data_IF_844681541848
#
_entry.id   IF_844681541848
#
_cell.length_a   1.000
_cell.length_b   1.000
_cell.length_c   1.000
_cell.angle_alpha   90.00
_cell.angle_beta   90.00
_cell.angle_gamma   90.00
#
_symmetry.space_group_name_H-M   'P 1'
#
loop_
_entity.id
_entity.type
_entity.pdbx_description
1 polymer ?
#
# COMPACT_ATOMS: atom_id res chain seq x y z
N UNK A 1 8.39 19.65 -23.81
CA UNK A 1 7.64 18.91 -22.75
C UNK A 1 8.79 17.84 -21.89
N UNK A 2 8.73 18.01 -20.63
CA UNK A 2 9.70 17.23 -20.02
C UNK A 2 8.90 16.00 -19.82
N UNK A 3 9.53 15.02 -19.86
CA UNK A 3 8.48 13.67 -19.57
C UNK A 3 9.52 13.09 -18.35
N UNK A 4 10.16 13.81 -18.06
CA UNK A 4 11.26 13.39 -16.47
C UNK A 4 10.33 13.62 -15.13
N UNK A 5 10.81 13.04 -14.31
CA UNK A 5 9.94 13.43 -12.91
C UNK A 5 10.68 14.50 -12.47
N UNK A 6 9.54 14.83 -11.58
CA UNK A 6 10.18 16.50 -10.74
C UNK A 6 11.40 16.14 -9.27
N UNK A 7 11.50 17.10 -9.25
CA UNK A 7 12.88 17.14 -8.02
C UNK A 7 12.43 16.54 -6.78
N UNK A 8 11.06 16.81 -6.47
CA UNK A 8 10.21 15.84 -5.29
C UNK A 8 10.43 14.49 -5.75
N UNK A 9 9.92 13.88 -7.07
CA UNK A 9 9.92 13.13 -7.04
C UNK A 9 11.57 12.02 -7.47
N UNK A 10 12.44 12.68 -7.58
CA UNK A 10 13.66 11.91 -7.39
C UNK A 10 14.20 11.95 -5.96
N UNK A 11 13.41 13.10 -5.42
CA UNK A 11 14.00 13.03 -3.61
C UNK A 11 13.35 11.61 -3.41
N UNK A 12 12.11 11.58 -3.80
CA UNK A 12 11.09 10.40 -3.05
C UNK A 12 11.93 9.38 -3.74
N UNK A 13 12.07 9.10 -4.67
CA UNK A 13 12.70 7.97 -5.31
C UNK A 13 14.04 7.73 -4.48
N UNK A 14 14.86 8.59 -4.71
CA UNK A 14 16.27 8.48 -4.09
C UNK A 14 15.60 8.14 -2.26
N UNK A 15 15.12 8.46 -1.49
CA UNK A 15 14.83 8.09 0.10
C UNK A 15 13.85 6.74 0.25
N UNK A 16 13.09 6.12 -0.67
CA UNK A 16 12.88 5.45 -0.75
C UNK A 16 13.98 4.01 -1.06
N UNK A 17 14.64 4.63 -2.03
CA UNK A 17 16.21 3.21 -2.48
C UNK A 17 16.74 3.57 -1.04
N UNK A 18 17.20 4.73 -0.75
CA UNK A 18 17.90 4.30 0.55
C UNK A 18 17.52 3.84 1.77
N UNK A 19 15.97 3.61 2.20
CA UNK A 19 15.30 2.92 3.29
C UNK A 19 15.58 1.67 2.94
N UNK A 20 14.94 1.05 1.53
CA UNK A 20 15.21 -0.05 1.50
C UNK A 20 16.12 -1.18 1.01
N UNK A 21 16.96 0.11 0.89
CA UNK A 21 18.88 -0.67 0.80
C UNK A 21 18.87 -1.00 2.53
N UNK A 22 18.42 0.01 3.35
CA UNK A 22 18.54 -0.58 4.74
C UNK A 22 18.26 -1.17 5.49
N UNK A 23 16.68 -1.70 4.95
CA UNK A 23 15.58 -2.17 5.82
C UNK A 23 14.93 -3.25 5.33
N UNK A 24 15.52 -3.39 3.91
CA UNK A 24 15.10 -4.73 3.14
C UNK A 24 16.30 -5.02 2.35
N UNK A 25 17.52 -5.74 2.73
CA UNK A 25 18.34 -6.23 1.84
C UNK A 25 18.37 -7.68 1.56
N UNK A 26 18.27 -8.42 0.76
CA UNK A 26 18.18 -9.24 -0.06
C UNK A 26 18.69 -10.26 1.08
N UNK A 27 19.21 -10.69 2.24
CA UNK A 27 19.75 -11.48 3.36
C UNK A 27 18.03 -11.19 3.71
N UNK A 28 17.68 -10.25 4.24
CA UNK A 28 16.52 -10.03 4.95
C UNK A 28 14.97 -10.39 4.12
N UNK A 29 15.40 -10.61 2.99
CA UNK A 29 14.11 -11.10 1.74
C UNK A 29 13.69 -12.32 1.70
N UNK A 30 15.54 -12.96 1.65
CA UNK A 30 15.23 -14.37 1.58
C UNK A 30 14.86 -14.93 2.94
N UNK A 31 15.47 -14.54 3.82
CA UNK A 31 14.82 -15.26 5.81
C UNK A 31 13.45 -15.32 5.81
N UNK A 32 12.48 -13.84 5.15
CA UNK A 32 10.84 -14.13 5.30
C UNK A 32 10.30 -14.96 4.49
N UNK A 33 10.78 -15.62 3.11
CA UNK A 33 10.21 -16.29 2.29
C UNK A 33 10.13 -17.65 3.12
N UNK A 34 10.50 -18.24 4.71
CA UNK A 34 10.12 -19.07 5.38
C UNK A 34 9.63 -19.31 6.37
N UNK A 35 9.10 -17.27 6.67
CA UNK A 35 8.40 -16.55 7.54
C UNK A 35 6.91 -16.95 6.93
N UNK A 36 6.05 -17.22 7.99
CA UNK A 36 4.47 -17.76 7.89
C UNK A 36 3.73 -16.29 7.80
N UNK A 37 4.31 -15.19 8.23
CA UNK A 37 3.93 -13.51 8.00
C UNK A 37 4.29 -13.36 6.32
N UNK A 38 5.42 -13.48 5.96
CA UNK A 38 5.78 -13.14 4.62
C UNK A 38 6.26 -11.41 4.66
N UNK A 39 6.55 -10.61 6.55
CA UNK A 39 6.65 -9.64 5.95
C UNK A 39 7.55 -9.37 7.45
N UNK A 40 8.38 -8.09 7.70
CA UNK A 40 8.27 -7.55 8.86
C UNK A 40 7.66 -6.69 9.32
N UNK A 41 7.08 -6.51 10.34
CA UNK A 41 6.30 -5.33 11.10
C UNK A 41 7.34 -4.30 11.44
N UNK A 42 8.28 -4.51 11.72
CA UNK A 42 9.27 -3.22 12.24
C UNK A 42 9.29 -2.47 10.56
N UNK A 43 9.75 -3.10 9.56
CA UNK A 43 9.41 -2.10 8.36
C UNK A 43 8.27 -1.35 7.89
N UNK A 44 7.37 -2.49 8.02
CA UNK A 44 6.16 -1.97 7.75
C UNK A 44 5.45 -0.64 9.01
N UNK A 45 5.79 -0.42 10.03
CA UNK A 45 5.65 0.47 10.72
C UNK A 45 6.61 1.58 10.64
N UNK A 46 7.82 1.67 9.98
CA UNK A 46 8.54 2.68 9.49
C UNK A 46 7.82 3.34 8.02
N UNK A 47 7.11 2.01 7.26
CA UNK A 47 6.70 2.68 5.76
C UNK A 47 5.74 3.43 6.12
N UNK A 48 4.88 3.54 6.85
CA UNK A 48 3.52 4.18 7.66
C UNK A 48 4.23 5.40 8.24
N UNK A 49 5.26 5.54 8.77
CA UNK A 49 6.00 6.95 9.65
C UNK A 49 6.80 7.61 8.43
N UNK A 50 7.00 6.97 7.59
CA UNK A 50 7.25 7.72 6.12
C UNK A 50 6.04 8.31 5.01
N UNK A 51 5.14 7.95 6.09
CA UNK A 51 4.15 8.20 5.22
C UNK A 51 3.24 7.51 3.90
N UNK A 52 4.23 6.15 3.40
CA UNK A 52 3.78 5.87 2.43
C UNK A 52 2.59 4.57 1.97
N UNK A 53 1.73 4.33 3.55
CA UNK A 53 0.58 3.69 3.38
C UNK A 53 -0.70 4.14 3.31
N UNK A 54 -0.54 5.95 3.48
CA UNK A 54 -1.35 6.44 2.64
C UNK A 54 -1.07 7.51 1.67
N UNK A 55 0.27 7.61 1.16
CA UNK A 55 0.24 8.11 -0.13
C UNK A 55 -0.82 8.71 -0.81
N UNK A 56 -1.81 8.13 -1.32
CA UNK A 56 -2.77 8.58 -2.41
C UNK A 56 -4.43 9.09 -1.27
N UNK A 57 -4.02 8.58 -0.19
CA UNK A 57 -5.37 9.16 1.08
C UNK A 57 -5.12 10.72 1.12
N UNK A 58 -6.36 11.14 1.57
CA UNK A 58 -6.39 12.58 1.89
C UNK A 58 -6.01 12.90 3.18
N UNK A 59 -5.46 13.80 3.19
CA UNK A 59 -5.03 14.68 4.71
C UNK A 59 -5.77 14.24 5.87
N UNK A 60 -7.21 14.81 5.59
CA UNK A 60 -8.23 14.57 6.55
C UNK A 60 -8.43 12.99 6.78
N UNK A 61 -7.41 12.27 6.44
CA UNK A 61 -7.72 10.87 7.24
C UNK A 61 -6.00 10.09 7.55
N UNK A 62 -4.95 11.34 7.62
CA UNK A 62 -4.00 11.06 7.79
C UNK A 62 -2.82 10.64 6.39
N UNK A 63 -3.13 10.72 5.46
CA UNK A 63 -2.74 11.22 4.50
C UNK A 63 -1.75 11.44 4.03
N UNK A 64 -1.15 11.41 2.77
CA UNK A 64 -0.56 12.59 2.12
C UNK A 64 -0.78 13.32 0.84
N UNK A 65 -2.46 12.52 0.02
CA UNK A 65 -2.94 13.59 -0.93
C UNK A 65 -2.07 13.45 -2.08
N UNK A 66 -0.63 12.50 -2.31
CA UNK A 66 0.12 12.84 -3.19
C UNK A 66 -0.76 12.21 -4.83
N UNK A 67 0.26 12.28 -5.96
CA UNK A 67 -0.38 11.47 -6.72
C UNK A 67 -0.06 10.34 -7.71
N UNK A 68 -0.67 9.71 -7.85
CA UNK A 68 -0.33 8.28 -8.63
C UNK A 68 0.87 8.34 -9.07
N UNK A 69 1.75 8.95 -9.90
CA UNK A 69 2.75 9.14 -10.37
C UNK A 69 4.20 9.16 -9.17
N UNK A 70 3.60 9.87 -7.63
CA UNK A 70 4.51 9.50 -6.89
C UNK A 70 4.32 8.49 -6.07
N UNK A 71 2.98 7.50 -5.77
CA UNK A 71 2.64 6.02 -5.85
C UNK A 71 4.04 5.08 -6.91
N UNK A 72 3.82 5.31 -7.91
CA UNK A 72 4.92 4.51 -8.99
C UNK A 72 6.12 4.66 -8.56
N UNK A 73 6.62 6.01 -8.13
CA UNK A 73 7.77 5.79 -7.64
C UNK A 73 8.15 5.03 -6.68
N UNK A 74 7.72 5.06 -5.98
CA UNK A 74 7.65 4.46 -4.31
C UNK A 74 7.36 2.12 -4.68
N UNK A 75 6.38 2.13 -5.20
CA UNK A 75 6.05 0.91 -6.23
C UNK A 75 7.18 0.54 -6.71
N UNK A 76 7.85 1.54 -7.51
CA UNK A 76 9.01 0.96 -8.67
C UNK A 76 10.11 0.37 -8.29
N UNK A 77 10.41 0.98 -6.61
CA UNK A 77 11.79 1.11 -5.55
C UNK A 77 11.38 -0.62 -4.94
N UNK A 78 9.81 -0.61 -4.40
CA UNK A 78 9.98 -1.48 -3.49
C UNK A 78 9.89 -2.88 -4.63
N UNK A 79 9.76 -3.16 -5.96
CA UNK A 79 9.64 -3.99 -6.75
C UNK A 79 11.32 -3.94 -6.69
N UNK A 80 11.78 -3.58 -7.19
CA UNK A 80 13.54 -3.03 -7.07
C UNK A 80 14.49 -4.00 -5.94
N UNK A 81 13.71 -4.04 -5.27
CA UNK A 81 14.48 -4.18 -3.74
C UNK A 81 13.70 -5.45 -3.80
N UNK A 82 12.56 -5.90 -4.43
CA UNK A 82 11.57 -7.45 -3.47
C UNK A 82 11.46 -7.03 -2.60
N UNK A 83 11.23 -6.44 -1.62
CA UNK A 83 10.74 -6.14 -0.28
C UNK A 83 9.43 -6.99 -0.48
N UNK A 84 9.17 -8.04 0.53
CA UNK A 84 8.07 -8.44 0.47
C UNK A 84 7.12 -7.53 1.37
N UNK A 85 6.25 -7.18 1.44
CA UNK A 85 4.88 -6.21 2.14
C UNK A 85 3.56 -6.44 1.67
N UNK A 86 2.35 -6.49 2.54
CA UNK A 86 1.35 -6.16 2.36
C UNK A 86 0.90 -5.00 1.73
N UNK A 87 1.95 -4.20 1.03
CA UNK A 87 1.43 -2.75 0.81
C UNK A 87 0.73 -2.93 -0.49
N UNK A 88 0.90 -3.57 -1.44
CA UNK A 88 -0.32 -3.09 -2.79
C UNK A 88 -1.62 -3.87 -2.54
N UNK A 89 -1.89 -5.18 -1.62
CA UNK A 89 -3.16 -5.38 -0.97
C UNK A 89 -3.83 -3.89 -0.19
N UNK A 90 -3.16 -3.33 0.60
CA UNK A 90 -3.49 -2.50 1.59
C UNK A 90 -3.59 -0.84 0.43
N UNK A 91 -2.80 -0.97 -0.36
CA UNK A 91 -2.74 0.11 -1.38
C UNK A 91 -4.74 -0.08 -2.20
N UNK A 92 -4.99 -1.21 -2.33
CA UNK A 92 -6.15 -1.72 -3.19
C UNK A 92 -7.11 -1.67 -2.27
N UNK A 93 -6.95 -2.25 -1.19
CA UNK A 93 -8.23 -2.10 0.15
C UNK A 93 -8.48 -0.89 0.55
N UNK A 94 -7.62 0.04 0.45
CA UNK A 94 -8.20 1.53 0.89
C UNK A 94 -8.53 2.38 0.23
N UNK A 95 -8.48 2.08 -0.92
CA UNK A 95 -8.91 2.74 -2.53
C UNK A 95 -10.00 2.24 -2.71
N UNK A 96 -10.84 1.02 -2.03
CA UNK A 96 -12.41 0.57 -2.15
C UNK A 96 -12.61 1.01 -1.33
N UNK A 97 -12.44 1.43 -0.12
CA UNK A 97 -12.84 2.27 0.91
C UNK A 97 -12.93 3.46 0.80
N UNK A 98 -11.75 4.03 0.12
CA UNK A 98 -11.54 5.75 0.10
C UNK A 98 -13.30 6.10 -1.19
N UNK A 99 -13.07 5.39 -2.26
CA UNK A 99 -14.28 5.47 -3.09
C UNK A 99 -15.49 5.10 -2.95
N UNK A 100 -15.88 3.52 -2.43
CA UNK A 100 -16.54 2.86 -2.34
C UNK A 100 -17.55 2.86 -0.45
N UNK A 101 -16.47 3.31 0.54
CA UNK A 101 -17.35 3.05 1.85
C UNK A 101 -18.07 4.25 1.70
N UNK A 102 -18.74 4.35 3.28
CA UNK A 102 -19.64 5.34 3.35
C UNK A 102 -18.93 6.51 4.23
N UNK A 103 -18.99 7.56 4.58
CA UNK A 103 -18.23 8.97 5.45
C UNK A 103 -17.65 8.27 7.06
N UNK A 104 -18.60 7.63 7.32
CA UNK A 104 -18.68 6.62 8.49
C UNK A 104 -17.08 5.49 8.47
N UNK A 105 -17.27 5.01 7.48
CA UNK A 105 -16.33 3.54 7.35
C UNK A 105 -14.78 4.46 6.99
N UNK A 106 -15.38 5.27 6.34
CA UNK A 106 -13.97 6.40 5.65
C UNK A 106 -13.06 7.14 7.36
N UNK A 107 -14.18 7.43 8.11
CA UNK A 107 -13.51 8.37 8.88
C UNK A 107 -12.64 7.01 10.11
N UNK A 108 -13.46 5.70 10.03
CA UNK A 108 -12.64 4.51 11.18
C UNK A 108 -11.74 4.12 10.14
N UNK A 109 -12.10 3.63 9.49
CA UNK A 109 -10.97 2.89 8.66
C UNK A 109 -9.24 3.21 8.18
N UNK A 110 -9.80 4.55 6.87
CA UNK A 110 -8.19 5.07 6.72
C UNK A 110 -7.41 5.69 7.64
N UNK A 111 -7.53 6.40 8.58
CA UNK A 111 -6.70 6.52 9.51
C UNK A 111 -5.87 5.45 10.13
N UNK A 112 -6.63 4.61 10.72
CA UNK A 112 -5.74 3.09 11.17
C UNK A 112 -4.84 2.63 9.81
N UNK A 113 -5.24 2.76 8.34
CA UNK A 113 -4.64 2.08 7.28
C UNK A 113 -3.47 2.97 6.94
N UNK A 114 -3.48 4.29 6.81
CA UNK A 114 -2.50 5.16 6.79
C UNK A 114 -1.52 5.58 7.94
N UNK A 115 -1.67 4.99 9.15
CA UNK A 115 -0.46 5.16 10.21
C UNK A 115 -0.18 3.45 10.22
N UNK A 116 -0.58 2.02 9.55
CA UNK A 116 -0.13 0.84 9.51
C UNK A 116 -0.59 0.36 10.27
N UNK A 117 -1.69 0.51 11.37
CA UNK A 117 -2.15 -0.18 12.30
C UNK A 117 -3.26 -0.97 11.99
N UNK A 118 -3.79 -0.67 11.03
CA UNK A 118 -4.42 -1.60 9.97
C UNK A 118 -4.08 -2.20 8.41
N UNK A 119 -4.21 -3.42 8.53
CA UNK A 119 -4.08 -4.07 6.78
C UNK A 119 -5.18 -4.16 6.13
N UNK A 120 -5.19 -4.01 5.51
CA UNK A 120 -6.47 -4.45 4.21
C UNK A 120 -6.29 -5.40 3.01
N UNK A 121 -7.05 -5.75 2.67
CA UNK A 121 -6.95 -6.79 1.72
C UNK A 121 -8.24 -6.50 0.62
N UNK A 122 -8.13 -6.66 -0.26
CA UNK A 122 -9.28 -6.29 -1.56
C UNK A 122 -9.60 -8.05 -2.26
N UNK A 123 -10.47 -8.89 -2.11
CA UNK A 123 -10.57 -9.98 -2.79
C UNK A 123 -11.97 -9.30 -3.88
N UNK A 124 -11.64 -9.92 -5.05
CA UNK A 124 -11.71 -9.66 -6.31
C UNK A 124 -12.30 -10.79 -7.05
N UNK A 125 -11.63 -11.93 -6.77
CA UNK A 125 -12.46 -13.14 -7.34
C UNK A 125 -13.35 -13.44 -6.23
N UNK A 126 -14.53 -13.46 -7.46
CA UNK A 126 -15.97 -14.21 -6.74
C UNK A 126 -16.04 -15.66 -7.20
N UNK A 127 -16.98 -16.68 -6.13
CA UNK A 127 -17.29 -17.54 -5.85
C UNK A 127 -17.21 -18.22 -7.60
N UNK A 128 -18.12 -17.97 -8.34
CA UNK A 128 -18.18 -18.20 -9.69
C UNK A 128 -16.69 -18.64 -10.39
N UNK A 129 -15.96 -18.00 -10.12
CA UNK A 129 -13.99 -17.82 -10.70
C UNK A 129 -14.13 -16.76 -11.84
N UNK A 130 -14.96 -16.03 -11.84
CA UNK A 130 -15.10 -14.80 -12.93
C UNK A 130 -14.40 -13.37 -12.55
N UNK A 131 -13.79 -12.94 -12.96
CA UNK A 131 -13.12 -11.74 -12.65
C UNK A 131 -13.07 -10.64 -13.87
N UNK A 132 -14.21 -10.62 -14.37
CA UNK A 132 -14.97 -9.64 -15.07
C UNK A 132 -15.61 -8.39 -14.24
N UNK A 133 -15.06 -7.31 -14.42
CA UNK A 133 -15.21 -6.05 -13.58
C UNK A 133 -17.02 -5.07 -14.03
N UNK A 134 -17.42 -6.51 -14.82
CA UNK A 134 -19.37 -5.65 -15.62
C UNK A 134 -19.86 -6.95 -14.84
N UNK A 135 -19.38 -7.84 -14.64
CA UNK A 135 -20.48 -8.87 -13.49
C UNK A 135 -20.43 -7.51 -12.43
N UNK A 136 -21.64 -7.36 -11.57
CA UNK A 136 -22.11 -6.92 -10.46
C UNK A 136 -20.92 -7.47 -9.27
N UNK A 137 -20.10 -6.89 -9.09
CA UNK A 137 -19.31 -7.08 -7.95
C UNK A 137 -19.86 -6.71 -6.94
N UNK A 138 -20.36 -8.04 -6.08
CA UNK A 138 -21.25 -8.01 -4.57
C UNK A 138 -19.58 -7.71 -4.04
N UNK A 139 -19.92 -6.44 -3.33
CA UNK A 139 -18.73 -6.04 -2.32
C UNK A 139 -18.97 -6.96 -0.59
N UNK A 140 -17.94 -8.18 -0.45
CA UNK A 140 -18.40 -8.99 0.81
C UNK A 140 -16.95 -8.36 1.80
N UNK A 141 -17.56 -8.33 2.90
CA UNK A 141 -16.52 -7.60 3.85
C UNK A 141 -16.87 -8.78 5.02
N UNK A 142 -16.15 -9.76 4.69
CA UNK A 142 -16.01 -10.84 5.96
C UNK A 142 -15.18 -10.41 7.12
N UNK A 143 -15.55 -10.48 8.32
CA UNK A 143 -14.70 -9.92 9.69
C UNK A 143 -13.77 -11.22 9.78
N UNK A 144 -12.51 -11.25 9.94
CA UNK A 144 -11.15 -12.07 9.68
C UNK A 144 -11.55 -11.96 11.63
N UNK A 145 -11.92 -12.93 12.17
CA UNK A 145 -12.15 -13.49 13.31
C UNK A 145 -10.66 -13.97 14.03
#
# INVERSE_FOLDING_TARGET
>A
MNFGFSEEQEFLRTTAREFLAKESPMTAVRALMDDPRGYTPDVWAKMAELGWLGLLLPEEYGGADLSVVDLIVVAEELGRALTPSPFFANLQGSLAVLHGGTDAQRKEILPEVASGRRVLSFAITEESGTENADDEVAYRTEKIT
#
